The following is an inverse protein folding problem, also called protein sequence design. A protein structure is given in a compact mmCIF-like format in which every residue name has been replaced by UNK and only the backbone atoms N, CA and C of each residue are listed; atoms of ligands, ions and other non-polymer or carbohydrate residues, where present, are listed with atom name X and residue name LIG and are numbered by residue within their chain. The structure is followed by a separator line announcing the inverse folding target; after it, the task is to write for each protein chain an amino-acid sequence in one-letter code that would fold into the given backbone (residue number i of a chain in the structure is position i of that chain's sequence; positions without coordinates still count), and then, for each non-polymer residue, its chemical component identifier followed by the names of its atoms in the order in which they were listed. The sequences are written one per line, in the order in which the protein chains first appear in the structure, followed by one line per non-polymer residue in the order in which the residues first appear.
data_IF_680820367305
#
_entry.id   IF_680820367305
#
_cell.length_a   1.000
_cell.length_b   1.000
_cell.length_c   1.000
_cell.angle_alpha   90.00
_cell.angle_beta   90.00
_cell.angle_gamma   90.00
#
_symmetry.space_group_name_H-M   'P 1'
#
loop_
_entity.id
_entity.type
_entity.pdbx_description
1 polymer ?
#
# COMPACT_ATOMS: atom_id res chain seq x y z
N UNK A 1 -20.67 7.33 8.08
CA UNK A 1 -20.76 5.66 7.94
C UNK A 1 -19.80 5.49 6.96
N UNK A 2 -18.96 4.87 7.31
CA UNK A 2 -17.36 4.45 6.22
C UNK A 2 -17.53 2.84 5.24
N UNK A 3 -17.22 2.71 4.16
CA UNK A 3 -17.00 1.63 3.88
C UNK A 3 -15.96 1.36 3.71
N UNK A 4 -14.61 0.23 4.39
CA UNK A 4 -13.67 -0.06 5.37
C UNK A 4 -13.18 -0.85 4.05
N UNK A 5 -13.62 -1.44 2.75
CA UNK A 5 -13.38 -2.48 2.01
C UNK A 5 -12.69 -1.70 0.97
N UNK A 6 -12.92 0.00 0.26
CA UNK A 6 -12.47 0.26 -0.39
C UNK A 6 -10.69 0.32 0.28
N UNK A 7 -10.33 1.01 1.11
CA UNK A 7 -9.22 0.83 1.62
C UNK A 7 -8.22 -0.28 1.39
N UNK A 8 -8.95 -1.31 2.13
CA UNK A 8 -8.23 -2.96 2.35
C UNK A 8 -8.16 -3.34 0.48
N UNK A 9 -8.71 -3.09 -0.32
CA UNK A 9 -8.32 -3.49 -1.67
C UNK A 9 -7.43 -2.62 -2.75
N UNK A 10 -6.95 -1.95 -2.28
CA UNK A 10 -6.02 -1.22 -3.00
C UNK A 10 -4.61 -1.46 -2.73
N UNK A 11 -3.99 -2.29 -3.72
CA UNK A 11 -2.94 -2.92 -4.24
C UNK A 11 -1.54 -2.46 -3.61
N UNK A 12 -1.91 -2.26 -2.51
CA UNK A 12 -0.57 -1.38 -1.75
C UNK A 12 -0.52 -2.12 -0.21
N UNK A 13 0.82 -2.36 0.56
CA UNK A 13 0.98 -3.36 1.31
C UNK A 13 0.69 -2.65 2.94
N UNK A 14 0.59 -1.30 2.31
CA UNK A 14 -0.14 -0.69 3.94
C UNK A 14 -1.56 -0.41 3.95
N UNK A 15 -2.31 -0.96 2.98
CA UNK A 15 -3.68 -0.76 2.74
C UNK A 15 -4.54 -1.11 3.99
N UNK A 16 -4.00 -2.41 4.54
CA UNK A 16 -4.58 -2.57 6.06
C UNK A 16 -4.42 -1.69 7.08
N UNK A 17 -2.58 -1.18 7.31
CA UNK A 17 -2.39 -0.01 8.63
C UNK A 17 -3.32 1.52 8.00
N UNK A 18 -3.66 1.55 6.74
CA UNK A 18 -4.27 2.47 6.41
C UNK A 18 -5.77 2.85 6.91
N UNK A 19 -6.52 1.34 6.66
CA UNK A 19 -7.69 1.16 6.90
C UNK A 19 -7.75 1.23 8.54
N UNK A 20 -7.15 0.58 9.21
CA UNK A 20 -6.99 0.80 10.30
C UNK A 20 -7.04 1.94 11.22
N UNK A 21 -5.60 3.08 10.46
CA UNK A 21 -6.05 4.24 11.29
C UNK A 21 -7.29 5.42 10.85
N UNK A 22 -7.75 5.10 9.63
CA UNK A 22 -8.72 6.14 9.02
C UNK A 22 -10.11 5.24 10.16
N UNK A 23 -10.50 4.18 10.56
CA UNK A 23 -11.59 3.73 11.27
C UNK A 23 -11.08 4.35 12.69
N UNK A 24 -9.69 4.25 13.32
CA UNK A 24 -9.99 4.99 14.48
C UNK A 24 -9.98 6.21 14.61
N UNK A 25 -9.50 7.16 13.95
CA UNK A 25 -9.50 8.78 13.72
C UNK A 25 -10.99 9.21 13.47
N UNK A 26 -11.67 8.26 12.68
CA UNK A 26 -12.98 8.76 12.41
C UNK A 26 -13.98 8.25 14.09
N UNK A 27 -13.88 7.31 14.74
CA UNK A 27 -14.16 6.78 16.42
C UNK A 27 -13.65 8.12 16.74
N UNK A 28 -12.41 8.36 16.94
CA UNK A 28 -11.91 9.01 17.90
C UNK A 28 -12.74 10.87 17.67
N UNK A 29 -12.84 11.29 16.13
CA UNK A 29 -13.37 12.29 15.71
C UNK A 29 -15.13 12.78 16.57
N UNK A 30 -15.71 11.69 16.49
CA UNK A 30 -17.14 11.81 16.54
C UNK A 30 -17.46 11.41 18.10
N UNK A 31 -16.00 11.35 18.98
CA UNK A 31 -16.62 10.93 20.46
C UNK A 31 -16.01 12.09 21.18
N UNK A 32 -15.83 13.27 20.43
CA UNK A 32 -15.10 14.64 21.01
C UNK A 32 -16.29 15.67 21.58
N UNK A 33 -17.65 15.35 21.04
CA UNK A 33 -18.53 16.59 21.24
C UNK A 33 -19.36 16.05 22.54
N UNK A 34 -19.90 17.21 22.94
CA UNK A 34 -20.34 16.99 24.66
C UNK A 34 -21.64 15.91 24.35
N UNK A 35 -22.12 15.64 23.11
CA UNK A 35 -22.96 14.24 23.19
C UNK A 35 -21.97 13.14 22.67
N UNK A 36 -22.20 11.80 22.74
CA UNK A 36 -21.81 10.79 22.62
C UNK A 36 -22.03 10.12 21.21
N UNK A 37 -21.17 10.70 20.15
CA UNK A 37 -20.87 10.52 18.75
C UNK A 37 -21.22 8.79 18.21
N UNK A 38 -21.73 8.02 17.57
CA UNK A 38 -21.98 7.10 17.13
C UNK A 38 -21.14 6.74 15.69
N UNK A 39 -20.25 5.89 15.68
CA UNK A 39 -19.65 6.00 14.31
C UNK A 39 -20.25 4.31 13.51
N UNK A 40 -20.41 4.05 12.21
CA UNK A 40 -21.11 2.96 12.20
C UNK A 40 -19.98 2.73 10.87
N UNK A 41 -19.04 1.55 11.02
CA UNK A 41 -18.32 0.80 10.07
C UNK A 41 -19.10 0.05 9.19
N UNK A 42 -18.96 -0.02 7.83
CA UNK A 42 -19.34 -0.74 7.07
C UNK A 42 -18.33 -1.92 6.28
N UNK A 43 -18.67 -3.20 6.30
CA UNK A 43 -17.35 -4.07 5.71
C UNK A 43 -18.36 -5.90 5.26
N UNK A 44 -17.90 -5.82 3.90
CA UNK A 44 -18.09 -7.32 4.18
C UNK A 44 -16.66 -8.22 4.76
N UNK A 45 -16.13 -7.61 5.26
CA UNK A 45 -14.67 -8.43 6.36
C UNK A 45 -14.43 -7.98 7.72
N UNK A 46 -15.73 -8.33 8.19
CA UNK A 46 -15.46 -7.35 9.68
C UNK A 46 -14.53 -8.39 10.54
N UNK A 47 -13.43 -9.78 10.65
CA UNK A 47 -12.77 -10.30 10.86
C UNK A 47 -11.88 -9.90 10.67
N UNK A 48 -11.54 -8.92 9.51
CA UNK A 48 -10.18 -8.60 9.08
C UNK A 48 -9.51 -7.91 9.82
N UNK A 49 -8.01 -8.05 10.52
CA UNK A 49 -7.25 -7.94 11.40
C UNK A 49 -7.13 -6.05 11.66
N UNK A 50 -7.36 -5.37 10.95
CA UNK A 50 -8.03 -3.57 10.71
C UNK A 50 -8.94 -3.38 11.23
N UNK A 51 -10.48 -4.22 10.95
CA UNK A 51 -11.19 -3.61 11.34
C UNK A 51 -11.46 -3.88 13.00
N UNK A 52 -11.48 -5.55 13.07
CA UNK A 52 -11.21 -6.41 14.79
C UNK A 52 -10.99 -5.03 15.63
N UNK A 53 -9.54 -4.92 15.09
CA UNK A 53 -8.67 -4.28 16.00
C UNK A 53 -8.88 -2.76 16.08
N UNK A 54 -9.75 -2.05 14.85
CA UNK A 54 -10.07 -1.04 15.64
C UNK A 54 -11.33 -0.77 15.89
N UNK A 55 -12.55 -1.82 16.04
CA UNK A 55 -13.60 -1.56 16.70
C UNK A 55 -13.26 -1.71 18.61
N UNK A 56 -11.89 -2.07 18.50
CA UNK A 56 -11.48 -2.94 20.29
C UNK A 56 -10.76 -0.95 20.38
N UNK A 57 -10.11 -1.18 19.37
CA UNK A 57 -8.84 0.17 19.61
C UNK A 57 -7.96 -0.65 20.21
N UNK A 58 -7.50 -2.00 19.59
CA UNK A 58 -5.94 -2.72 19.76
C UNK A 58 -5.25 -1.88 19.29
N UNK A 59 -4.64 -0.86 19.27
CA UNK A 59 -3.65 -0.80 18.03
C UNK A 59 -2.02 -1.37 18.20
N UNK A 60 -1.67 -1.83 19.63
CA UNK A 60 -0.60 -2.74 19.94
C UNK A 60 -0.58 -4.13 19.14
N UNK A 61 -1.81 -4.34 19.56
CA UNK A 61 -2.18 -6.15 18.99
C UNK A 61 -1.98 -6.18 17.29
N UNK A 62 -2.65 -4.82 16.96
CA UNK A 62 -2.83 -4.97 15.09
C UNK A 62 -0.83 -4.47 14.27
N UNK A 63 -0.53 -3.36 15.43
CA UNK A 63 0.94 -3.66 14.67
C UNK A 63 1.38 -4.47 14.86
N UNK A 64 1.70 -5.07 16.12
CA UNK A 64 2.04 -6.55 16.29
C UNK A 64 2.06 -7.27 15.18
N UNK A 65 1.13 -7.84 14.30
CA UNK A 65 0.57 -8.82 13.98
C UNK A 65 1.34 -7.72 12.46
N UNK A 66 1.03 -6.82 11.83
CA UNK A 66 1.53 -6.19 11.04
C UNK A 66 2.66 -6.24 10.78
N UNK A 67 4.04 -5.72 11.90
CA UNK A 67 5.04 -5.77 11.35
C UNK A 67 5.30 -7.53 11.27
N UNK A 68 4.97 -8.57 11.76
CA UNK A 68 5.76 -9.67 11.83
C UNK A 68 5.24 -10.22 10.01
N UNK A 69 3.99 -9.85 9.63
CA UNK A 69 3.35 -9.86 8.12
C UNK A 69 4.65 -9.28 7.53
N UNK A 70 5.24 -8.19 7.70
CA UNK A 70 5.59 -6.48 6.73
C UNK A 70 7.54 -7.73 7.28
N UNK A 71 7.81 -8.28 8.23
CA UNK A 71 9.22 -8.62 8.15
C UNK A 71 9.04 -9.92 7.25
N UNK A 72 8.06 -10.92 7.66
CA UNK A 72 8.28 -12.15 6.47
C UNK A 72 8.02 -11.69 4.79
N UNK A 73 7.25 -10.76 4.85
CA UNK A 73 7.29 -10.67 3.11
C UNK A 73 8.51 -9.54 2.46
N UNK A 74 9.35 -9.05 3.68
CA UNK A 74 10.11 -7.95 3.04
C UNK A 74 9.58 -7.05 3.27
N UNK A 75 8.57 -5.99 3.45
CA UNK A 75 8.34 -5.25 3.64
C UNK A 75 9.18 -3.98 4.76
N UNK A 76 8.47 -2.76 3.68
CA UNK A 76 9.28 -1.38 5.26
C UNK A 76 8.71 -1.90 6.28
N UNK A 77 9.50 -1.39 7.58
CA UNK A 77 10.41 -1.33 7.55
C UNK A 77 11.96 -2.22 7.59
N UNK A 78 11.22 -3.30 7.45
CA UNK A 78 12.57 -4.45 7.13
C UNK A 78 13.58 -4.17 5.89
N UNK A 79 12.75 -3.98 5.17
CA UNK A 79 13.56 -3.35 3.64
C UNK A 79 13.49 -2.08 3.20
N UNK A 80 13.88 -1.44 2.30
CA UNK A 80 13.39 -0.28 1.64
C UNK A 80 13.11 -0.53 0.21
N UNK A 81 11.87 -0.12 -0.20
CA UNK A 81 11.45 0.21 -1.44
C UNK A 81 11.88 1.60 -2.48
N UNK A 82 11.85 1.37 -3.29
CA UNK A 82 12.11 2.11 -4.73
C UNK A 82 11.10 2.04 -5.36
N UNK A 83 9.79 3.47 -5.85
CA UNK A 83 8.97 2.83 -6.75
C UNK A 83 9.56 4.03 -7.83
N UNK A 84 10.31 3.56 -9.29
CA UNK A 84 10.55 3.91 -10.24
C UNK A 84 9.45 4.15 -11.15
N UNK A 85 8.81 5.78 -11.44
CA UNK A 85 8.00 6.12 -12.91
C UNK A 85 8.50 6.80 -13.95
N UNK A 86 8.12 6.30 -15.00
CA UNK A 86 8.62 6.56 -16.36
C UNK A 86 7.29 7.17 -17.02
N UNK A 87 7.44 8.42 -17.30
CA UNK A 87 5.89 8.72 -17.96
C UNK A 87 6.06 9.91 -19.23
N UNK A 88 5.93 9.39 -20.30
CA UNK A 88 6.16 10.12 -21.28
C UNK A 88 4.70 10.38 -22.53
N UNK A 89 5.13 10.95 -23.56
CA UNK A 89 4.00 11.61 -24.52
C UNK A 89 4.03 10.24 -25.83
N UNK A 90 4.95 9.40 -25.65
CA UNK A 90 5.09 8.28 -26.69
C UNK A 90 4.55 7.12 -25.68
N UNK A 91 3.86 5.91 -25.94
CA UNK A 91 4.18 4.62 -25.18
C UNK A 91 4.69 3.85 -25.70
N UNK A 92 5.24 3.44 -26.50
CA UNK A 92 6.13 2.59 -27.15
C UNK A 92 7.34 3.40 -26.63
N UNK A 93 8.09 5.00 -26.64
CA UNK A 93 9.39 5.08 -26.37
C UNK A 93 9.40 4.81 -24.62
N UNK A 94 8.01 4.85 -23.22
CA UNK A 94 8.27 4.98 -22.43
C UNK A 94 8.37 3.22 -21.96
N UNK A 95 7.68 2.72 -23.25
CA UNK A 95 7.79 0.97 -22.44
C UNK A 95 9.54 0.65 -22.51
N UNK A 96 9.83 1.37 -23.61
CA UNK A 96 11.18 0.72 -24.31
C UNK A 96 12.42 1.11 -23.40
N UNK A 97 12.26 2.48 -23.09
CA UNK A 97 12.92 2.67 -21.61
C UNK A 97 13.17 2.00 -20.25
N UNK A 98 11.58 1.59 -20.02
CA UNK A 98 11.44 0.89 -18.53
C UNK A 98 12.22 -0.25 -18.87
N UNK A 99 12.03 -1.17 -19.65
CA UNK A 99 12.45 -2.47 -20.44
C UNK A 99 14.06 -2.41 -20.34
N UNK A 100 14.57 -1.14 -20.90
CA UNK A 100 16.02 -0.87 -20.82
C UNK A 100 16.69 -0.61 -19.71
N UNK A 101 16.25 0.32 -18.53
CA UNK A 101 15.86 0.58 -17.25
C UNK A 101 16.24 -0.18 -16.62
N UNK A 102 15.20 -1.00 -16.44
CA UNK A 102 14.96 -2.13 -15.41
C UNK A 102 16.17 -3.29 -15.76
N UNK A 103 16.24 -3.33 -17.46
CA UNK A 103 17.37 -4.73 -17.59
C UNK A 103 18.97 -4.26 -16.84
N UNK A 104 19.26 -2.92 -16.70
CA UNK A 104 20.00 -2.47 -16.24
C UNK A 104 20.39 -2.28 -14.76
N UNK A 105 19.09 -1.92 -13.89
CA UNK A 105 18.81 -2.15 -12.64
C UNK A 105 19.15 -3.50 -12.33
N UNK A 106 18.60 -4.66 -13.13
CA UNK A 106 18.93 -5.76 -12.76
C UNK A 106 20.55 -6.58 -12.95
N UNK A 107 21.17 -5.93 -13.77
CA UNK A 107 22.51 -5.93 -13.92
C UNK A 107 23.44 -5.52 -12.73
N UNK A 108 22.88 -4.56 -12.21
CA UNK A 108 23.57 -3.70 -11.32
C UNK A 108 23.43 -4.69 -9.77
N UNK A 109 21.74 -4.74 -9.88
CA UNK A 109 21.19 -5.57 -8.63
C UNK A 109 22.19 -7.03 -8.32
N UNK A 110 22.81 -7.57 -9.07
CA UNK A 110 23.20 -8.67 -8.93
C UNK A 110 25.18 -8.46 -8.66
N UNK A 111 25.49 -7.22 -9.58
CA UNK A 111 26.57 -7.15 -8.95
C UNK A 111 26.82 -6.58 -7.75
N UNK A 112 25.57 -6.08 -6.83
CA UNK A 112 25.86 -5.75 -5.45
C UNK A 112 25.42 -6.92 -4.84
N UNK A 113 25.37 -8.17 -5.22
CA UNK A 113 24.74 -9.46 -4.63
C UNK A 113 23.32 -9.23 -4.19
N UNK A 114 22.50 -8.41 -4.67
CA UNK A 114 21.10 -8.20 -3.88
C UNK A 114 20.66 -9.56 -4.20
N UNK A 115 19.25 -9.99 -3.87
CA UNK A 115 18.38 -11.13 -3.86
C UNK A 115 17.83 -10.93 -5.57
N UNK A 116 17.00 -12.12 -5.76
CA UNK A 116 17.00 -12.26 -7.35
C UNK A 116 15.57 -11.48 -7.47
N UNK A 117 14.96 -11.23 -6.58
CA UNK A 117 13.77 -10.33 -6.59
C UNK A 117 13.80 -8.84 -6.13
N UNK A 118 15.17 -8.60 -5.98
CA UNK A 118 15.34 -7.32 -5.92
C UNK A 118 14.95 -5.93 -7.21
N UNK A 119 14.38 -6.49 -8.00
CA UNK A 119 13.84 -5.34 -9.16
C UNK A 119 12.86 -6.32 -9.54
N UNK A 120 11.68 -5.79 -9.49
CA UNK A 120 10.35 -6.30 -9.95
C UNK A 120 10.38 -5.20 -11.16
N UNK A 121 8.93 -5.71 -11.90
CA UNK A 121 8.98 -5.02 -13.42
C UNK A 121 9.81 -5.49 -14.26
N UNK A 122 9.74 -4.28 -15.54
CA UNK A 122 8.80 -3.14 -15.41
C UNK A 122 7.59 -3.84 -15.45
N UNK A 123 6.02 -3.03 -15.22
CA UNK A 123 4.85 -3.73 -14.98
C UNK A 123 3.93 -2.15 -15.38
N UNK A 124 3.15 -2.85 -16.27
CA UNK A 124 2.13 -1.43 -17.24
C UNK A 124 1.62 -0.86 -15.68
N UNK A 125 1.48 0.62 -15.63
CA UNK A 125 0.73 0.88 -14.13
C UNK A 125 -0.65 0.93 -14.82
N UNK A 126 -1.66 0.78 -13.22
CA UNK A 126 -3.12 0.58 -13.39
C UNK A 126 -3.81 1.67 -13.78
N UNK A 127 -3.28 2.62 -14.41
CA UNK A 127 -3.82 3.72 -15.30
C UNK A 127 -3.03 4.30 -16.40
N UNK A 128 -2.91 3.75 -17.43
CA UNK A 128 -1.69 3.84 -18.66
C UNK A 128 -1.94 5.59 -19.21
N UNK A 129 -2.75 6.26 -18.87
CA UNK A 129 -2.47 7.97 -19.80
C UNK A 129 -3.22 8.74 -18.49
N UNK A 130 -2.58 9.57 -18.01
CA UNK A 130 -2.61 10.60 -17.20
C UNK A 130 -2.31 11.79 -17.90
N UNK A 131 -3.46 13.03 -17.92
CA UNK A 131 -2.90 14.27 -18.56
C UNK A 131 -2.37 14.04 -19.88
N UNK A 132 -2.39 12.83 -20.87
CA UNK A 132 -2.01 12.84 -22.25
C UNK A 132 -0.40 12.55 -22.16
N UNK A 133 -0.22 12.11 -21.32
CA UNK A 133 0.87 11.17 -20.84
C UNK A 133 0.95 9.68 -20.39
N UNK A 134 1.86 9.07 -21.23
CA UNK A 134 2.19 7.87 -20.78
C UNK A 134 2.68 7.37 -19.83
N UNK A 135 2.22 6.18 -18.96
CA UNK A 135 3.32 5.96 -17.48
C UNK A 135 3.58 4.58 -17.00
#
# INVERSE_FOLDING_TARGET
MLLADLSLNVPDFRAAERTFQLLVQVAGRAGRGDAPGRVIVQTFRPEHPSVAAAATHDYAGFMARELDRRRALGYPPFARLVNIRLEGRDDASVEQAARELAARLRRQARSFQLADDAVLGPAPPPVERVRGRYR
#
